data_IF_592641810332
#
_entry.id   IF_592641810332
#
_cell.length_a   1.000
_cell.length_b   1.000
_cell.length_c   1.000
_cell.angle_alpha   90.00
_cell.angle_beta   90.00
_cell.angle_gamma   90.00
#
_symmetry.space_group_name_H-M   'P 1'
#
loop_
_entity.id
_entity.type
_entity.pdbx_description
1 polymer ?
#
# COMPACT_ATOMS: atom_id res chain seq x y z
N UNK A 1 -6.29 9.44 37.14
CA UNK A 1 -7.31 8.90 35.54
C UNK A 1 -7.20 10.38 35.03
N UNK A 2 -6.53 10.76 33.84
CA UNK A 2 -7.20 12.17 33.48
C UNK A 2 -8.51 12.26 32.86
N UNK A 3 -9.33 12.81 33.21
CA UNK A 3 -10.97 12.86 32.80
C UNK A 3 -10.54 14.31 31.51
N UNK A 4 -11.96 14.07 30.69
CA UNK A 4 -11.69 14.95 29.33
C UNK A 4 -12.73 16.18 30.11
N UNK A 5 -12.36 17.30 30.10
CA UNK A 5 -13.33 18.26 30.32
C UNK A 5 -14.70 18.27 29.52
N UNK A 6 -15.79 18.83 29.91
CA UNK A 6 -17.29 18.61 28.81
C UNK A 6 -16.93 19.61 28.01
N UNK A 7 -16.22 20.77 27.68
CA UNK A 7 -15.70 20.97 25.83
C UNK A 7 -14.85 19.93 25.24
N UNK A 8 -14.30 19.71 25.85
CA UNK A 8 -13.07 18.47 24.91
C UNK A 8 -13.95 17.04 24.46
N UNK A 9 -15.21 17.04 25.58
CA UNK A 9 -15.86 16.14 25.83
C UNK A 9 -17.04 15.87 24.08
N UNK A 10 -17.58 17.45 24.45
CA UNK A 10 -18.51 17.74 23.11
C UNK A 10 -17.48 17.86 21.66
N UNK A 11 -16.34 17.90 21.91
CA UNK A 11 -15.46 18.21 20.64
C UNK A 11 -15.00 16.36 20.14
N UNK A 12 -15.41 15.47 21.02
CA UNK A 12 -14.51 14.14 20.54
C UNK A 12 -15.93 13.17 21.03
N UNK A 13 -17.12 13.69 21.02
CA UNK A 13 -18.04 12.77 20.66
C UNK A 13 -18.40 12.12 19.45
N UNK A 14 -18.63 10.77 19.19
CA UNK A 14 -18.55 10.13 18.12
C UNK A 14 -17.17 9.71 17.22
N UNK A 15 -16.30 10.16 18.06
CA UNK A 15 -14.79 9.50 17.75
C UNK A 15 -14.83 7.99 17.47
N UNK A 16 -14.53 7.11 16.50
CA UNK A 16 -13.68 6.08 16.48
C UNK A 16 -12.42 6.06 16.77
N UNK A 17 -11.68 6.84 16.63
CA UNK A 17 -10.27 7.37 17.64
C UNK A 17 -10.13 6.55 19.16
N UNK A 18 -10.85 5.83 19.09
CA UNK A 18 -11.81 5.26 20.77
C UNK A 18 -10.61 3.65 20.82
N UNK A 19 -11.23 2.91 22.14
CA UNK A 19 -10.81 2.02 22.33
C UNK A 19 -12.63 1.17 22.05
N UNK A 20 -12.33 -0.80 22.42
CA UNK A 20 -13.46 -1.08 22.64
C UNK A 20 -14.95 -0.64 23.20
N UNK A 21 -14.15 -0.15 24.36
CA UNK A 21 -14.95 0.61 24.68
C UNK A 21 -15.71 1.61 25.17
N UNK A 22 -15.12 2.76 23.63
CA UNK A 22 -15.37 3.94 23.26
C UNK A 22 -14.94 5.05 23.70
N UNK A 23 -13.68 4.53 25.27
CA UNK A 23 -12.60 5.57 25.23
C UNK A 23 -11.67 6.24 24.49
N UNK A 24 -11.81 7.39 24.59
CA UNK A 24 -10.83 7.88 23.09
C UNK A 24 -9.57 7.38 23.37
N UNK A 25 -9.06 7.29 22.58
CA UNK A 25 -7.32 6.52 22.25
C UNK A 25 -6.15 7.94 23.19
N UNK A 26 -5.26 8.20 23.53
CA UNK A 26 -4.49 8.82 23.69
C UNK A 26 -3.11 8.43 22.68
N UNK A 27 -3.28 9.58 21.68
CA UNK A 27 -2.08 9.24 20.52
C UNK A 27 -1.54 10.30 20.57
N UNK A 28 -0.04 10.13 20.20
CA UNK A 28 0.99 11.22 20.18
C UNK A 28 1.70 11.88 18.96
N UNK A 29 1.98 12.98 19.53
CA UNK A 29 2.98 13.49 18.32
C UNK A 29 4.40 13.60 18.83
N UNK A 30 5.43 13.26 18.07
CA UNK A 30 6.73 13.86 17.96
C UNK A 30 7.26 14.91 17.71
N UNK A 31 7.62 16.23 17.92
CA UNK A 31 8.03 17.40 17.30
C UNK A 31 9.19 18.34 17.81
N UNK A 32 9.77 18.92 17.31
CA UNK A 32 11.13 20.19 18.21
C UNK A 32 10.34 21.55 18.01
N UNK A 33 8.96 21.56 17.52
CA UNK A 33 8.49 22.99 17.35
C UNK A 33 7.85 22.84 18.83
N UNK A 34 8.21 24.26 19.26
CA UNK A 34 7.36 25.08 19.87
C UNK A 34 6.32 25.31 19.06
N UNK A 35 4.74 25.20 20.15
CA UNK A 35 3.42 25.51 19.38
C UNK A 35 2.48 24.72 20.67
N UNK A 36 1.18 25.92 20.53
CA UNK A 36 0.54 25.62 22.10
C UNK A 36 -0.68 25.26 20.88
N UNK A 37 -1.12 25.25 19.80
CA UNK A 37 -1.87 24.44 18.96
C UNK A 37 -1.63 24.47 17.48
N UNK A 38 -2.16 23.09 17.08
CA UNK A 38 -2.16 22.76 15.72
C UNK A 38 -2.73 23.63 15.01
N UNK A 39 -2.23 24.44 13.70
CA UNK A 39 -2.97 25.07 13.27
C UNK A 39 -2.89 24.99 11.32
N UNK A 40 -1.48 24.68 10.89
CA UNK A 40 -1.10 24.22 9.59
C UNK A 40 0.07 23.18 8.97
N UNK A 41 -0.05 22.46 8.62
CA UNK A 41 0.88 21.32 8.16
C UNK A 41 1.12 21.56 6.59
N UNK A 42 2.22 21.25 6.46
CA UNK A 42 2.36 21.06 4.72
C UNK A 42 2.25 19.40 3.97
N UNK A 43 2.40 19.22 4.96
CA UNK A 43 1.62 17.15 4.34
C UNK A 43 0.10 17.24 4.58
N UNK A 44 -0.47 16.11 4.43
CA UNK A 44 -1.44 15.34 4.02
C UNK A 44 -2.29 15.85 5.14
N UNK A 45 -2.13 15.68 6.21
CA UNK A 45 -2.44 15.85 7.69
C UNK A 45 -1.68 16.00 8.88
N UNK A 46 -1.81 15.63 9.86
CA UNK A 46 -1.10 15.54 11.23
C UNK A 46 -1.32 13.98 11.78
N UNK A 47 0.10 13.78 12.02
CA UNK A 47 0.01 12.03 11.85
C UNK A 47 0.38 12.24 13.65
N UNK A 48 -0.18 10.92 14.14
CA UNK A 48 -0.61 10.41 15.12
C UNK A 48 0.08 8.80 15.47
N UNK A 49 0.61 8.29 16.57
CA UNK A 49 0.46 7.34 16.41
C UNK A 49 0.83 6.53 17.91
N UNK A 50 1.19 6.00 18.68
CA UNK A 50 1.50 5.36 20.01
C UNK A 50 3.08 6.84 20.40
N UNK A 51 2.77 6.63 21.69
CA UNK A 51 4.16 7.25 22.48
C UNK A 51 5.44 6.54 22.00
N UNK A 52 5.54 5.31 21.34
CA UNK A 52 6.62 4.80 21.37
C UNK A 52 7.20 4.83 19.44
N UNK A 53 6.18 5.37 19.23
CA UNK A 53 6.21 5.43 17.53
C UNK A 53 6.61 7.01 17.68
N UNK A 54 5.79 8.05 18.14
CA UNK A 54 6.11 9.44 18.25
C UNK A 54 7.42 9.97 18.70
N UNK A 55 7.92 9.22 20.01
CA UNK A 55 9.75 9.26 20.10
C UNK A 55 10.37 8.48 18.96
N UNK A 56 10.09 7.39 18.32
CA UNK A 56 11.08 6.41 17.59
C UNK A 56 11.18 7.59 16.06
N UNK A 57 10.04 8.49 16.10
CA UNK A 57 10.07 9.90 15.44
C UNK A 57 11.25 11.10 15.24
N UNK A 58 11.35 11.24 16.31
CA UNK A 58 12.32 12.47 17.13
C UNK A 58 13.52 11.50 16.85
N UNK A 59 14.28 10.64 16.83
CA UNK A 59 15.52 10.18 16.89
C UNK A 59 15.67 9.29 15.54
N UNK A 60 14.38 9.52 14.30
CA UNK A 60 15.11 9.58 12.81
C UNK A 60 14.95 10.59 12.28
N UNK A 61 14.53 11.90 12.72
CA UNK A 61 15.14 13.37 12.56
C UNK A 61 16.06 13.56 12.00
N UNK A 62 16.04 13.79 10.45
CA UNK A 62 17.51 13.89 9.66
C UNK A 62 17.81 15.58 10.23
N UNK A 63 19.16 15.69 9.81
CA UNK A 63 19.66 17.38 10.08
C UNK A 63 18.84 18.36 9.45
N UNK A 64 18.25 18.28 8.40
CA UNK A 64 17.38 19.26 7.68
C UNK A 64 15.82 19.94 8.44
N UNK A 65 15.43 18.40 8.83
CA UNK A 65 14.40 19.02 10.25
C UNK A 65 15.01 19.54 11.29
N UNK A 66 15.93 18.87 12.00
CA UNK A 66 16.21 19.66 13.19
C UNK A 66 16.73 20.73 12.81
N UNK A 67 17.26 21.31 11.88
CA UNK A 67 17.60 23.14 11.25
C UNK A 67 16.42 23.46 11.47
N UNK A 68 15.57 22.77 10.76
CA UNK A 68 14.09 23.45 10.27
C UNK A 68 12.97 24.00 11.75
N UNK A 69 13.33 23.28 13.13
CA UNK A 69 12.63 22.90 14.13
C UNK A 69 14.04 22.61 15.39
N UNK A 70 14.84 24.11 15.54
CA UNK A 70 15.74 23.62 16.54
C UNK A 70 16.03 23.75 17.84
N UNK A 71 14.19 23.63 18.28
CA UNK A 71 13.94 23.36 19.77
C UNK A 71 14.14 22.17 20.54
N UNK A 72 13.65 21.57 22.14
CA UNK A 72 14.25 20.25 22.41
C UNK A 72 12.66 19.58 21.72
N UNK A 73 13.50 17.95 21.68
CA UNK A 73 12.31 17.11 21.64
C UNK A 73 11.15 16.94 22.58
N UNK A 74 9.82 17.45 22.13
CA UNK A 74 8.49 17.45 22.69
C UNK A 74 7.87 16.54 22.52
N UNK A 75 7.29 15.22 22.89
CA UNK A 75 5.98 14.63 22.90
C UNK A 75 4.84 15.20 23.22
N UNK A 76 3.69 15.51 22.44
CA UNK A 76 2.26 16.07 22.92
C UNK A 76 1.46 14.84 22.57
N UNK A 77 1.12 14.89 23.22
CA UNK A 77 -0.59 13.90 23.66
C UNK A 77 -1.64 14.05 23.12
N UNK A 78 -2.35 13.51 22.56
CA UNK A 78 -4.07 14.21 21.85
C UNK A 78 -4.53 13.29 22.22
N UNK A 79 -5.89 13.63 21.85
CA UNK A 79 -6.96 12.67 21.63
C UNK A 79 -7.41 13.82 20.24
N UNK A 80 -8.04 12.42 19.11
CA UNK A 80 -8.99 12.71 17.77
C UNK A 80 -10.18 12.91 17.54
N UNK A 81 -11.07 13.59 16.75
CA UNK A 81 -12.32 13.63 16.36
C UNK A 81 -11.89 12.61 15.09
N UNK A 82 -12.16 11.35 14.97
CA UNK A 82 -11.94 10.98 13.66
C UNK A 82 -13.48 10.22 13.61
N UNK A 83 -14.44 10.65 12.95
CA UNK A 83 -16.11 9.62 12.59
C UNK A 83 -15.33 8.28 11.55
N UNK A 84 -15.05 8.61 10.62
CA UNK A 84 -15.08 8.01 8.94
C UNK A 84 -13.80 8.19 8.79
N UNK A 85 -12.87 7.10 9.34
CA UNK A 85 -11.40 7.47 8.87
C UNK A 85 -11.30 6.63 7.33
N UNK A 86 -10.30 6.57 6.68
CA UNK A 86 -9.92 5.74 5.53
C UNK A 86 -9.07 5.04 6.20
N UNK A 87 -9.45 3.68 5.55
CA UNK A 87 -8.55 2.58 6.31
C UNK A 87 -7.26 1.98 5.27
N UNK A 88 -5.68 2.33 5.74
CA UNK A 88 -4.96 1.87 5.01
C UNK A 88 -4.10 0.69 5.43
N UNK A 89 -4.36 -0.35 4.88
CA UNK A 89 -3.62 -1.47 5.19
C UNK A 89 -2.08 -1.91 5.57
N UNK A 90 -1.30 -0.91 4.67
CA UNK A 90 -0.43 -0.79 4.25
C UNK A 90 0.55 0.56 4.63
N UNK A 91 1.53 0.94 4.64
CA UNK A 91 2.63 2.21 5.06
C UNK A 91 2.20 2.76 3.73
N UNK A 92 1.95 4.11 3.48
CA UNK A 92 2.85 4.35 2.55
C UNK A 92 4.10 4.74 2.23
N UNK A 93 4.92 4.85 3.07
CA UNK A 93 6.14 5.21 3.57
C UNK A 93 6.59 6.27 2.91
N UNK A 94 5.73 7.40 1.43
CA UNK A 94 5.94 8.34 1.33
C UNK A 94 4.78 9.19 1.06
N UNK A 95 4.71 9.97 1.88
CA UNK A 95 3.03 10.55 1.84
C UNK A 95 3.19 11.40 1.01
N UNK A 96 3.44 11.48 -0.29
CA UNK A 96 3.66 12.11 -1.78
C UNK A 96 3.79 10.63 -2.70
N UNK A 97 3.58 11.36 -4.08
CA UNK A 97 3.98 10.29 -4.85
C UNK A 97 2.59 9.56 -5.50
N UNK A 98 3.32 8.84 -6.78
CA UNK A 98 2.41 7.68 -7.70
C UNK A 98 1.87 6.66 -6.15
N UNK A 99 2.47 6.72 -5.04
CA UNK A 99 1.71 5.53 -4.07
C UNK A 99 0.97 6.17 -3.65
N UNK A 100 0.68 6.95 -2.62
CA UNK A 100 -0.56 8.03 -1.97
C UNK A 100 -1.62 8.25 -3.05
N UNK A 101 -1.26 8.21 -4.50
CA UNK A 101 -2.35 8.11 -5.24
C UNK A 101 -2.87 6.70 -5.55
N UNK A 102 -1.79 6.11 -5.93
CA UNK A 102 -2.66 4.38 -5.84
C UNK A 102 -3.47 4.13 -4.74
N UNK A 103 -2.96 4.47 -3.42
CA UNK A 103 -3.44 4.32 -2.28
C UNK A 103 -4.91 5.06 -1.92
N UNK A 104 -4.91 6.08 -2.53
CA UNK A 104 -6.18 7.54 -1.88
C UNK A 104 -7.20 7.51 -3.37
N UNK A 105 -6.96 7.13 -4.18
CA UNK A 105 -7.26 7.51 -5.75
C UNK A 105 -8.90 7.22 -5.24
N UNK A 106 -9.00 6.25 -5.02
CA UNK A 106 -10.44 4.64 -5.04
C UNK A 106 -11.21 6.45 -3.79
N UNK A 107 -10.81 6.77 -3.30
CA UNK A 107 -11.56 7.75 -2.46
C UNK A 107 -11.74 9.27 -2.69
N UNK A 108 -11.17 8.82 -3.79
CA UNK A 108 -11.38 10.60 -4.36
C UNK A 108 -12.69 10.67 -5.41
N UNK A 109 -13.34 11.86 -5.64
CA UNK A 109 -14.21 12.35 -6.56
C UNK A 109 -13.58 12.27 -8.06
N UNK A 110 -14.07 11.84 -8.84
CA UNK A 110 -13.26 11.81 -10.43
C UNK A 110 -12.74 12.94 -10.71
N UNK A 111 -13.44 14.07 -10.82
CA UNK A 111 -12.76 15.21 -10.94
C UNK A 111 -11.55 15.63 -10.29
N UNK A 112 -11.54 15.26 -8.61
CA UNK A 112 -10.18 15.75 -8.23
C UNK A 112 -9.28 14.94 -8.46
N UNK A 113 -9.45 13.42 -8.76
CA UNK A 113 -8.75 12.65 -9.44
C UNK A 113 -7.95 12.89 -10.72
N UNK A 114 -8.88 13.44 -11.92
CA UNK A 114 -8.82 14.05 -13.21
C UNK A 114 -7.41 15.28 -12.41
N UNK A 115 -7.67 16.22 -11.91
CA UNK A 115 -6.94 17.58 -10.99
C UNK A 115 -5.35 17.11 -11.23
N UNK A 116 -5.93 16.02 -9.73
CA UNK A 116 -4.49 15.41 -9.39
C UNK A 116 -3.39 14.77 -10.84
N UNK A 117 -4.10 14.22 -11.64
CA UNK A 117 -3.60 13.62 -13.08
C UNK A 117 -2.84 14.97 -13.90
N UNK A 118 -3.55 15.84 -13.93
CA UNK A 118 -2.53 16.95 -14.79
C UNK A 118 -1.28 17.88 -14.21
N UNK A 119 -1.23 17.17 -12.77
CA UNK A 119 -0.34 18.06 -11.83
C UNK A 119 0.62 17.15 -11.19
N UNK A 120 0.43 15.68 -11.53
CA UNK A 120 1.29 14.81 -11.34
C UNK A 120 2.79 14.66 -12.03
N UNK A 121 2.71 15.50 -13.29
CA UNK A 121 4.10 15.43 -14.30
C UNK A 121 5.11 17.01 -13.18
N UNK A 122 4.53 17.56 -12.48
CA UNK A 122 5.08 18.85 -11.89
C UNK A 122 5.30 18.32 -10.02
N UNK A 123 4.62 17.40 -9.66
CA UNK A 123 4.38 16.97 -8.35
C UNK A 123 5.56 17.75 -7.39
N UNK A 124 6.73 17.55 -7.92
CA UNK A 124 7.74 17.99 -7.03
C UNK A 124 7.76 19.63 -6.67
N UNK A 125 6.91 20.38 -7.84
CA UNK A 125 6.37 22.13 -7.63
C UNK A 125 5.16 21.73 -7.14
N UNK A 126 4.58 20.49 -7.21
CA UNK A 126 3.07 21.26 -7.59
C UNK A 126 2.62 20.24 -5.99
N UNK A 127 3.28 19.72 -5.30
CA UNK A 127 3.21 18.88 -3.80
C UNK A 127 1.88 19.51 -3.01
N UNK A 128 2.05 20.69 -2.79
CA UNK A 128 1.25 21.62 -2.11
C UNK A 128 -0.20 20.92 -2.59
N UNK A 129 -0.75 21.93 -3.84
CA UNK A 129 -1.48 21.53 -4.52
C UNK A 129 -1.78 20.31 -4.38
N UNK A 130 -1.28 19.53 -4.89
CA UNK A 130 -1.73 17.70 -4.81
C UNK A 130 -2.37 17.36 -3.23
N UNK A 131 -1.80 17.22 -2.87
CA UNK A 131 -2.08 17.07 -0.95
C UNK A 131 -3.40 17.95 -0.66
N UNK A 132 -3.37 19.37 -1.05
CA UNK A 132 -4.61 19.93 -0.63
C UNK A 132 -5.66 19.43 -1.28
N UNK A 133 -5.77 18.61 -2.96
CA UNK A 133 -6.74 18.10 -3.39
C UNK A 133 -6.98 17.05 -3.17
N UNK A 134 -6.14 16.21 -2.45
CA UNK A 134 -6.33 14.74 -1.66
C UNK A 134 -7.13 14.93 -0.60
N UNK A 135 -6.52 16.16 0.18
CA UNK A 135 -7.52 16.84 2.10
C UNK A 135 -9.47 17.12 1.36
N UNK A 136 -9.42 18.08 0.48
CA UNK A 136 -10.31 18.53 -0.37
C UNK A 136 -11.71 17.17 -1.22
N UNK A 137 -10.40 16.12 -1.67
CA UNK A 137 -11.43 14.81 -2.30
C UNK A 137 -11.42 14.07 -1.06
N UNK A 138 -10.98 13.83 -0.12
CA UNK A 138 -11.40 13.11 1.16
C UNK A 138 -12.66 13.70 1.82
N UNK A 139 -12.30 15.05 2.13
CA UNK A 139 -13.75 15.20 2.64
C UNK A 139 -14.90 15.75 2.40
N UNK A 140 -14.97 15.63 0.77
CA UNK A 140 -16.09 15.82 -0.09
C UNK A 140 -16.82 14.13 -0.29
N UNK A 141 -15.52 13.28 0.33
CA UNK A 141 -16.76 11.58 0.73
C UNK A 141 -16.95 11.51 1.81
N UNK A 142 -16.70 12.24 2.68
CA UNK A 142 -17.18 11.77 4.10
C UNK A 142 -16.06 11.37 5.31
N UNK A 143 -14.33 11.66 4.28
CA UNK A 143 -13.71 11.26 5.29
C UNK A 143 -12.87 12.53 5.83
N UNK A 144 -12.49 12.07 7.42
CA UNK A 144 -12.17 13.18 8.13
C UNK A 144 -10.93 12.54 8.74
N UNK A 145 -10.11 11.30 8.30
CA UNK A 145 -8.67 10.78 8.99
C UNK A 145 -8.24 9.60 7.92
N UNK A 146 -7.39 9.61 8.41
CA UNK A 146 -6.67 8.08 8.09
C UNK A 146 -6.65 7.56 8.98
N UNK A 147 -6.50 5.53 9.12
CA UNK A 147 -5.92 5.43 9.83
C UNK A 147 -4.94 4.28 9.49
N UNK A 148 -3.38 4.05 9.55
CA UNK A 148 -2.57 3.23 8.66
C UNK A 148 -1.89 2.24 9.46
N UNK A 149 -1.13 1.18 8.84
CA UNK A 149 -0.07 0.88 9.46
C UNK A 149 0.92 1.68 9.52
N UNK A 150 1.61 1.64 10.45
CA UNK A 150 2.73 2.69 10.27
C UNK A 150 4.39 1.69 10.11
N UNK A 151 4.39 1.39 9.58
CA UNK A 151 5.79 -0.34 9.58
C UNK A 151 7.47 0.63 10.25
N UNK A 152 7.41 2.09 9.32
CA UNK A 152 8.68 3.11 9.37
C UNK A 152 9.00 3.38 10.94
N UNK A 153 8.10 3.58 11.80
CA UNK A 153 8.43 3.83 12.88
C UNK A 153 8.08 2.67 14.06
N UNK A 154 7.49 1.92 13.78
CA UNK A 154 7.10 0.44 14.52
C UNK A 154 8.56 -0.02 14.70
N UNK A 155 8.65 -1.39 15.67
CA UNK A 155 9.64 -2.20 15.76
C UNK A 155 9.26 -3.36 14.58
N UNK A 156 10.28 -4.11 13.87
CA UNK A 156 9.67 -5.17 13.45
C UNK A 156 9.03 -6.46 14.00
N UNK A 157 9.25 -6.36 15.24
CA UNK A 157 8.01 -7.22 16.06
C UNK A 157 7.13 -7.06 16.31
N UNK A 158 6.26 -5.90 16.06
CA UNK A 158 5.41 -5.04 16.72
C UNK A 158 4.78 -4.23 15.35
N UNK A 159 3.81 -4.05 14.92
CA UNK A 159 3.58 -3.35 13.55
C UNK A 159 2.20 -2.04 14.34
N UNK A 160 2.08 -1.37 14.80
CA UNK A 160 1.06 -0.01 15.87
C UNK A 160 0.55 0.50 14.42
N UNK A 161 -0.90 0.71 14.51
CA UNK A 161 -1.40 1.83 13.69
C UNK A 161 -0.89 3.20 13.71
N UNK A 162 -1.13 3.79 13.11
CA UNK A 162 -1.41 4.98 13.00
C UNK A 162 -2.47 5.72 12.35
N UNK A 163 -3.02 7.57 12.94
CA UNK A 163 -3.90 8.46 12.68
C UNK A 163 -3.43 9.20 11.52
N UNK A 164 -3.90 9.88 11.25
CA UNK A 164 -3.85 11.15 10.38
C UNK A 164 -5.13 11.99 10.54
N UNK A 165 -5.09 12.88 11.45
CA UNK A 165 -6.29 13.86 11.15
C UNK A 165 -5.84 14.78 9.75
N UNK A 166 -7.00 14.81 9.45
CA UNK A 166 -7.03 16.46 7.95
C UNK A 166 -6.96 17.94 8.18
N UNK A 167 -7.74 17.77 9.41
CA UNK A 167 -7.92 19.10 10.18
C UNK A 167 -7.98 19.52 11.54
N UNK A 168 -6.84 20.96 11.73
CA UNK A 168 -6.09 20.80 13.16
C UNK A 168 -7.72 21.01 13.99
N UNK A 169 -8.67 20.96 13.82
CA UNK A 169 -10.25 21.36 14.30
C UNK A 169 -10.49 20.10 15.45
N UNK A 170 -9.57 18.82 14.18
CA UNK A 170 -10.23 17.33 14.95
C UNK A 170 -8.99 16.92 15.58
N UNK A 171 -8.34 18.22 16.58
CA UNK A 171 -7.17 17.63 17.17
C UNK A 171 -7.99 18.39 19.00
N UNK A 172 -7.72 17.52 19.70
CA UNK A 172 -7.74 17.85 20.89
C UNK A 172 -6.25 17.86 21.48
N UNK A 173 -5.43 19.04 21.84
CA UNK A 173 -4.12 18.57 23.01
C UNK A 173 -4.73 17.75 24.34
N UNK A 174 -3.97 17.12 24.94
CA UNK A 174 -4.23 16.61 26.23
C UNK A 174 -3.52 17.36 27.47
N UNK A 175 -3.44 17.17 28.35
CA UNK A 175 -2.39 18.44 29.46
C UNK A 175 -0.82 16.83 29.49
N UNK A 176 0.25 18.11 29.27
CA UNK A 176 1.57 17.39 29.61
C UNK A 176 1.87 16.59 30.66
N UNK A 177 1.92 15.19 30.22
CA UNK A 177 2.05 14.30 31.33
C UNK A 177 1.11 13.19 31.02
N UNK A 178 0.42 12.77 30.62
CA UNK A 178 -0.80 12.01 30.26
C UNK A 178 -0.04 11.16 29.74
N UNK A 179 -0.06 9.86 30.39
CA UNK A 179 0.88 8.75 30.24
C UNK A 179 0.23 7.34 29.94
N UNK A 180 -1.48 7.76 30.35
CA UNK A 180 -2.52 6.46 29.75
C UNK A 180 -2.60 6.24 28.73
N UNK A 181 -3.16 5.59 28.39
CA UNK A 181 -3.37 4.94 26.70
C UNK A 181 -4.81 5.47 26.50
N UNK A 182 -5.72 5.61 27.47
CA UNK A 182 -6.74 5.88 27.08
C UNK A 182 -7.25 7.40 27.94
N UNK A 183 -8.41 8.13 27.94
CA UNK A 183 -8.90 9.01 28.43
C UNK A 183 -10.43 8.66 28.88
N UNK A 184 -10.36 9.14 30.04
CA UNK A 184 -11.97 8.78 30.60
C UNK A 184 -13.26 9.94 30.32
N UNK A 185 -14.36 9.66 30.01
CA UNK A 185 -15.53 10.38 29.92
C UNK A 185 -16.14 11.19 30.99
N UNK A 186 -16.67 11.86 31.03
CA UNK A 186 -17.55 12.71 32.07
C UNK A 186 -18.51 11.59 32.49
N UNK A 187 -18.69 11.64 33.52
CA UNK A 187 -20.02 10.85 33.72
C UNK A 187 -21.27 11.39 32.86
N UNK A 188 -22.02 9.85 32.61
CA UNK A 188 -23.12 9.79 31.80
C UNK A 188 -22.49 10.69 30.17
N UNK A 189 -21.81 10.51 29.70
CA UNK A 189 -21.20 10.60 28.41
C UNK A 189 -20.58 9.35 28.09
N UNK A 190 -21.52 8.88 26.88
CA UNK A 190 -21.24 7.45 26.33
C UNK A 190 -20.79 7.56 25.03
N UNK A 191 -19.86 6.82 24.76
CA UNK A 191 -19.50 6.84 22.60
C UNK A 191 -19.72 5.31 22.84
N UNK A 192 -19.79 5.32 20.96
CA UNK A 192 -19.85 4.30 20.41
C UNK A 192 -18.61 3.48 20.38
N UNK A 193 -18.46 2.00 20.00
CA UNK A 193 -16.99 1.62 20.11
C UNK A 193 -16.04 2.50 18.70
N UNK A 194 -14.75 1.81 19.52
CA UNK A 194 -13.85 2.36 18.67
C UNK A 194 -13.46 1.89 17.19
N UNK A 195 -12.58 2.16 16.62
CA UNK A 195 -12.14 1.91 14.78
C UNK A 195 -11.12 0.37 15.48
N UNK A 196 -11.65 -1.09 15.14
CA UNK A 196 -10.92 -1.53 15.56
C UNK A 196 -10.38 -2.40 13.66
N UNK A 197 -8.94 -1.55 13.41
CA UNK A 197 -7.95 -1.66 12.65
C UNK A 197 -7.91 -2.84 12.13
N UNK A 198 -7.94 -3.92 13.04
CA UNK A 198 -7.31 -5.24 12.80
C UNK A 198 -8.46 -6.09 12.21
N UNK A 199 -10.02 -6.08 12.75
CA UNK A 199 -11.24 -6.30 11.96
C UNK A 199 -11.00 -5.86 10.74
N UNK A 200 -11.01 -4.45 10.29
CA UNK A 200 -10.75 -3.96 9.36
C UNK A 200 -10.12 -4.16 8.19
N UNK A 201 -8.61 -4.70 8.98
CA UNK A 201 -8.10 -5.27 8.11
C UNK A 201 -8.47 -6.55 7.18
N UNK A 202 -9.09 -7.61 8.57
CA UNK A 202 -9.55 -9.06 8.24
C UNK A 202 -10.54 -8.96 7.34
N UNK A 203 -11.37 -7.45 7.45
CA UNK A 203 -12.45 -7.37 6.33
C UNK A 203 -12.61 -7.26 4.87
N UNK A 204 -10.74 -6.75 5.08
CA UNK A 204 -10.38 -6.28 3.69
C UNK A 204 -9.46 -7.03 2.62
N UNK A 205 -9.52 -7.84 3.27
CA UNK A 205 -8.73 -9.13 3.14
C UNK A 205 -7.55 -9.58 3.81
N UNK A 206 -7.05 -9.17 4.99
CA UNK A 206 -6.17 -9.64 5.57
C UNK A 206 -6.66 -11.21 6.08
N UNK A 207 -5.93 -12.25 6.01
CA UNK A 207 -6.54 -13.20 6.89
C UNK A 207 -6.61 -13.40 8.31
N UNK A 208 -6.96 -13.85 8.55
CA UNK A 208 -7.41 -14.59 9.95
C UNK A 208 -7.33 -16.16 10.12
N UNK A 209 -6.41 -15.99 11.28
CA UNK A 209 -6.36 -17.86 11.36
C UNK A 209 -7.04 -18.08 12.22
N UNK A 210 -7.69 -19.00 12.50
CA UNK A 210 -8.17 -19.81 13.70
C UNK A 210 -8.30 -19.73 14.60
N UNK A 211 -6.35 -19.15 15.31
CA UNK A 211 -5.82 -19.02 16.60
C UNK A 211 -6.02 -17.71 16.93
N UNK A 212 -6.47 -16.38 16.10
CA UNK A 212 -6.54 -15.09 16.89
C UNK A 212 -5.54 -14.64 17.23
N UNK A 213 -4.45 -14.77 16.50
CA UNK A 213 -3.16 -14.59 16.50
C UNK A 213 -2.79 -14.04 14.94
N UNK A 214 -2.86 -12.22 14.36
CA UNK A 214 -2.44 -12.23 13.04
C UNK A 214 -1.18 -12.43 12.35
N UNK A 215 -0.83 -13.41 12.13
CA UNK A 215 0.90 -14.54 11.77
C UNK A 215 0.38 -13.99 10.14
N UNK A 216 0.92 -12.96 9.45
CA UNK A 216 0.99 -13.30 7.94
C UNK A 216 2.21 -14.61 7.36
N UNK A 217 3.02 -14.87 8.31
CA UNK A 217 3.31 -15.51 7.92
C UNK A 217 3.30 -17.40 7.73
N UNK A 218 2.34 -17.87 8.19
CA UNK A 218 1.74 -19.49 8.28
C UNK A 218 0.80 -19.81 7.27
N UNK A 219 0.13 -18.69 6.64
CA UNK A 219 -0.52 -18.75 5.62
C UNK A 219 -0.24 -18.54 4.02
N UNK A 220 1.02 -17.60 4.31
CA UNK A 220 1.91 -17.59 2.78
C UNK A 220 2.36 -18.63 1.83
N UNK A 221 2.93 -19.65 2.53
CA UNK A 221 3.22 -20.85 1.90
C UNK A 221 2.11 -21.57 1.55
N UNK A 222 0.67 -21.79 2.49
CA UNK A 222 -0.68 -22.54 1.84
C UNK A 222 -1.22 -21.55 0.76
N UNK A 223 -1.07 -20.33 0.44
CA UNK A 223 -1.32 -19.74 -0.50
C UNK A 223 -0.68 -19.99 -1.68
N UNK A 224 0.04 -19.95 -1.61
CA UNK A 224 1.46 -20.46 -2.64
C UNK A 224 1.64 -21.84 -3.17
N UNK A 225 1.66 -22.80 -2.20
CA UNK A 225 1.31 -24.14 -2.37
C UNK A 225 -0.63 -24.39 -3.42
N UNK A 226 -1.32 -23.62 -2.63
CA UNK A 226 -2.73 -23.46 -3.49
C UNK A 226 -2.60 -23.10 -4.95
N UNK A 227 -1.85 -22.06 -4.89
CA UNK A 227 -1.47 -21.12 -6.38
C UNK A 227 -0.94 -21.88 -7.22
N UNK A 228 0.77 -22.59 -6.79
CA UNK A 228 0.96 -23.71 -7.61
C UNK A 228 0.24 -24.74 -7.61
N UNK A 229 -0.70 -25.42 -7.07
CA UNK A 229 -1.24 -26.61 -7.12
C UNK A 229 -2.32 -26.48 -8.23
N UNK A 230 -2.99 -25.21 -8.17
CA UNK A 230 -3.97 -24.84 -9.15
C UNK A 230 -3.17 -24.44 -10.50
N UNK A 231 -1.83 -23.66 -10.79
CA UNK A 231 -1.26 -23.24 -11.83
C UNK A 231 -0.65 -24.55 -12.21
N UNK A 232 -0.50 -25.62 -11.92
CA UNK A 232 0.27 -26.89 -12.31
C UNK A 232 -1.00 -27.89 -12.91
N UNK A 233 -2.16 -27.71 -12.57
CA UNK A 233 -2.91 -28.33 -12.56
C UNK A 233 -3.42 -27.59 -14.43
N UNK A 234 -3.50 -26.49 -14.14
CA UNK A 234 -3.99 -26.06 -15.39
C UNK A 234 -2.81 -25.26 -16.48
N UNK A 235 -1.99 -25.50 -16.24
CA UNK A 235 -0.52 -25.85 -17.20
C UNK A 235 0.13 -26.65 -16.88
N UNK A 236 0.53 -27.37 -18.44
CA UNK A 236 1.03 -28.90 -18.24
C UNK A 236 2.17 -29.09 -18.04
N UNK A 237 2.88 -28.07 -17.07
CA UNK A 237 4.49 -28.69 -16.75
C UNK A 237 4.96 -28.80 -15.43
N UNK A 238 5.97 -28.87 -14.62
CA UNK A 238 6.34 -28.89 -13.66
C UNK A 238 6.77 -27.73 -13.23
N UNK A 239 5.82 -27.71 -12.01
CA UNK A 239 5.81 -26.11 -11.32
C UNK A 239 6.88 -26.19 -10.27
N UNK A 240 8.40 -26.10 -9.95
CA UNK A 240 9.12 -26.11 -9.28
C UNK A 240 8.80 -24.62 -8.35
N UNK A 241 8.34 -24.45 -6.89
CA UNK A 241 8.33 -23.82 -6.18
C UNK A 241 9.56 -23.20 -5.35
N UNK A 242 10.48 -21.91 -5.88
CA UNK A 242 11.58 -21.60 -5.21
C UNK A 242 11.63 -20.46 -4.20
N UNK A 243 12.29 -20.60 -3.37
CA UNK A 243 12.15 -19.13 -2.64
C UNK A 243 12.40 -19.03 -0.72
N UNK A 244 11.94 -17.98 -0.02
CA UNK A 244 12.21 -18.23 1.04
C UNK A 244 10.59 -17.45 2.03
N UNK A 245 10.74 -17.14 3.24
CA UNK A 245 9.18 -16.81 3.91
C UNK A 245 8.39 -15.70 2.98
N UNK A 246 9.20 -14.89 2.69
CA UNK A 246 8.90 -13.59 2.13
C UNK A 246 8.68 -13.31 0.48
N UNK A 247 9.28 -14.43 0.10
CA UNK A 247 9.37 -14.29 -1.76
C UNK A 247 9.26 -15.55 -1.79
N UNK A 248 8.38 -15.98 -2.87
CA UNK A 248 8.24 -17.30 -3.39
C UNK A 248 7.62 -17.43 -4.87
N UNK A 249 8.52 -18.32 -5.59
CA UNK A 249 8.29 -18.28 -7.22
C UNK A 249 7.95 -19.42 -7.47
N UNK A 250 7.63 -19.71 -8.73
CA UNK A 250 7.35 -20.47 -9.33
C UNK A 250 7.66 -20.56 -10.95
N UNK A 251 8.54 -21.31 -11.32
CA UNK A 251 9.06 -21.52 -12.86
C UNK A 251 8.73 -22.85 -13.58
N UNK A 252 7.62 -22.50 -15.14
CA UNK A 252 7.66 -23.27 -15.18
C UNK A 252 7.57 -23.26 -16.96
N UNK A 253 7.74 -24.29 -17.85
CA UNK A 253 7.81 -23.68 -19.35
C UNK A 253 6.29 -24.06 -20.18
N UNK A 254 5.99 -23.13 -20.77
CA UNK A 254 5.20 -22.97 -21.56
C UNK A 254 5.31 -22.59 -23.42
N UNK A 255 4.80 -23.40 -24.10
CA UNK A 255 4.84 -23.17 -25.47
C UNK A 255 6.05 -22.77 -25.61
N UNK A 256 7.66 -23.50 -25.05
CA UNK A 256 8.79 -22.82 -25.23
C UNK A 256 9.62 -21.50 -24.52
N UNK A 257 8.29 -21.08 -23.37
CA UNK A 257 8.93 -19.53 -23.01
C UNK A 257 8.98 -20.45 -21.80
N UNK A 258 9.73 -19.77 -21.05
CA UNK A 258 9.85 -19.68 -19.42
C UNK A 258 9.00 -18.58 -18.60
N UNK A 259 7.77 -18.95 -18.26
CA UNK A 259 7.04 -18.27 -17.14
C UNK A 259 7.42 -18.27 -15.96
N UNK A 260 7.51 -17.28 -15.14
CA UNK A 260 7.58 -16.99 -14.15
C UNK A 260 6.75 -16.58 -13.15
N UNK A 261 6.30 -17.22 -11.98
CA UNK A 261 5.30 -16.51 -10.81
C UNK A 261 6.06 -16.19 -10.07
N UNK A 262 5.83 -14.81 -9.50
CA UNK A 262 6.06 -14.37 -8.01
C UNK A 262 4.90 -13.87 -7.10
N UNK A 263 5.19 -14.73 -5.94
CA UNK A 263 4.12 -14.15 -5.14
C UNK A 263 5.17 -13.50 -4.05
N UNK A 264 4.55 -11.61 -4.02
CA UNK A 264 4.81 -10.47 -3.34
C UNK A 264 4.08 -11.11 -1.83
N UNK A 265 5.08 -11.70 -0.83
CA UNK A 265 4.20 -11.93 0.18
C UNK A 265 4.11 -10.87 1.41
N UNK A 266 4.45 -9.40 1.19
CA UNK A 266 3.92 -8.01 1.69
C UNK A 266 2.90 -7.68 1.50
N UNK A 267 2.32 -7.77 0.34
CA UNK A 267 0.92 -7.15 -0.54
C UNK A 267 0.00 -7.86 -0.76
N UNK A 268 0.19 -9.19 -1.23
CA UNK A 268 -0.77 -10.26 -1.45
C UNK A 268 -0.81 -10.07 -3.23
N UNK A 269 0.35 -10.07 -3.39
CA UNK A 269 0.54 -9.89 -4.93
C UNK A 269 0.77 -11.20 -5.75
N UNK A 270 -0.05 -11.70 -6.67
CA UNK A 270 0.43 -12.69 -7.61
C UNK A 270 1.06 -11.95 -8.80
N UNK A 271 2.41 -12.17 -9.58
CA UNK A 271 2.96 -11.58 -10.43
C UNK A 271 3.37 -12.53 -11.34
N UNK A 272 2.90 -12.76 -12.56
CA UNK A 272 3.31 -13.40 -13.90
C UNK A 272 4.34 -12.51 -14.60
N UNK A 273 5.28 -13.03 -14.44
CA UNK A 273 6.45 -12.57 -15.93
C UNK A 273 6.16 -14.00 -16.42
N UNK A 274 6.53 -13.27 -18.08
CA UNK A 274 6.03 -14.28 -19.01
C UNK A 274 7.17 -13.80 -20.03
N UNK A 275 7.40 -14.60 -20.63
CA UNK A 275 9.22 -14.62 -21.67
C UNK A 275 10.00 -13.41 -20.77
N UNK A 276 10.63 -14.09 -19.54
CA UNK A 276 11.75 -13.80 -19.00
C UNK A 276 12.48 -14.67 -19.72
N UNK A 277 13.74 -13.66 -20.48
CA UNK A 277 14.84 -14.42 -21.36
C UNK A 277 15.42 -14.47 -20.25
N UNK A 278 16.55 -15.95 -20.08
CA UNK A 278 17.97 -15.99 -19.11
C UNK A 278 18.47 -15.35 -19.95
N UNK A 279 19.73 -15.04 -19.66
CA UNK A 279 20.74 -14.03 -20.30
C UNK A 279 21.40 -14.82 -21.65
N UNK A 280 21.28 -16.29 -21.66
CA UNK A 280 21.73 -17.20 -22.78
C UNK A 280 20.88 -17.39 -23.44
N UNK A 281 19.58 -17.22 -23.59
CA UNK A 281 18.43 -17.40 -24.01
C UNK A 281 18.60 -15.96 -25.06
N UNK A 282 18.35 -15.04 -25.04
CA UNK A 282 19.35 -13.88 -25.49
C UNK A 282 19.75 -13.98 -26.36
N UNK A 283 21.02 -14.33 -26.14
CA UNK A 283 22.65 -14.57 -26.52
C UNK A 283 22.21 -15.53 -28.03
N UNK A 284 21.36 -16.87 -27.75
CA UNK A 284 21.43 -17.17 -28.96
C UNK A 284 20.15 -16.87 -30.02
N UNK A 285 19.22 -15.86 -29.53
CA UNK A 285 19.07 -15.06 -30.90
C UNK A 285 19.78 -14.15 -31.02
N UNK A 286 20.70 -14.03 -30.78
CA UNK A 286 21.51 -12.82 -31.30
C UNK A 286 21.43 -11.23 -30.71
N UNK A 287 20.77 -11.15 -29.42
CA UNK A 287 20.49 -10.11 -29.16
C UNK A 287 21.26 -9.98 -28.30
N UNK A 288 21.93 -8.52 -27.52
CA UNK A 288 22.48 -8.08 -26.36
C UNK A 288 21.78 -7.56 -25.28
N UNK A 289 21.45 -7.89 -24.09
CA UNK A 289 21.03 -7.37 -22.99
C UNK A 289 21.30 -5.52 -23.20
N UNK A 290 20.71 -4.73 -23.02
CA UNK A 290 20.81 -3.07 -23.18
C UNK A 290 21.29 -2.73 -24.23
N UNK A 291 21.53 -3.08 -25.46
CA UNK A 291 21.30 -2.45 -26.89
C UNK A 291 20.29 -2.43 -27.65
N UNK A 292 20.58 -1.15 -28.26
CA UNK A 292 19.41 -0.57 -28.84
C UNK A 292 19.02 -1.53 -29.84
N UNK A 293 19.21 -2.41 -30.14
CA UNK A 293 18.37 -3.65 -30.91
C UNK A 293 17.35 -4.63 -30.02
N UNK A 294 17.98 -4.81 -28.84
CA UNK A 294 16.86 -5.70 -27.81
C UNK A 294 16.18 -4.43 -27.68
N UNK A 295 16.34 -3.57 -27.26
CA UNK A 295 15.50 -2.40 -27.07
C UNK A 295 14.23 -2.47 -28.01
N UNK A 296 14.62 -1.89 -29.33
CA UNK A 296 13.76 -2.08 -30.56
C UNK A 296 12.70 -3.36 -30.83
N UNK A 297 13.45 -4.60 -30.58
CA UNK A 297 12.99 -5.61 -30.89
C UNK A 297 11.90 -5.98 -29.47
N UNK A 298 12.39 -5.56 -28.68
CA UNK A 298 11.42 -5.43 -27.01
C UNK A 298 10.06 -3.73 -27.15
N UNK A 299 10.49 -3.24 -28.36
CA UNK A 299 9.30 -1.88 -28.43
C UNK A 299 8.37 -2.56 -29.79
N UNK A 300 8.92 -2.91 -30.66
CA UNK A 300 8.49 -4.16 -31.74
C UNK A 300 7.51 -4.75 -31.51
N UNK A 301 7.52 -4.86 -30.36
CA UNK A 301 7.23 -6.76 -29.61
C UNK A 301 5.66 -6.37 -29.45
N UNK A 302 4.59 -6.87 -30.88
CA UNK A 302 3.28 -7.03 -30.58
C UNK A 302 2.80 -7.80 -29.27
N UNK A 303 3.74 -8.35 -28.77
CA UNK A 303 3.10 -8.85 -27.33
C UNK A 303 2.38 -7.79 -26.04
N UNK A 304 3.52 -6.60 -26.15
CA UNK A 304 2.41 -5.19 -25.33
C UNK A 304 1.29 -5.02 -26.02
N UNK A 305 0.89 -5.03 -27.54
CA UNK A 305 -0.36 -4.97 -27.81
C UNK A 305 -1.43 -5.52 -27.79
N UNK A 306 -0.92 -7.13 -27.96
CA UNK A 306 -1.75 -8.27 -27.87
C UNK A 306 -1.99 -8.44 -26.69
N UNK A 307 -1.33 -7.98 -25.27
CA UNK A 307 -1.82 -7.81 -23.83
C UNK A 307 -2.75 -6.93 -23.88
N UNK A 308 -2.56 -5.69 -24.22
CA UNK A 308 -3.60 -4.30 -23.30
C UNK A 308 -4.49 -4.67 -24.82
N UNK A 309 -4.79 -5.74 -26.11
CA UNK A 309 -6.00 -5.64 -26.74
C UNK A 309 -6.56 -6.65 -25.95
N UNK A 310 -6.10 -7.70 -24.98
CA UNK A 310 -6.54 -9.04 -24.52
C UNK A 310 -7.73 -8.87 -23.30
N UNK A 311 -6.99 -7.23 -22.59
CA UNK A 311 -7.49 -7.34 -21.34
C UNK A 311 -7.96 -5.79 -21.21
N UNK A 312 -9.35 -5.71 -20.94
CA UNK A 312 -9.81 -4.26 -20.30
C UNK A 312 -9.48 -4.08 -18.86
N UNK A 313 -8.68 -4.79 -18.73
CA UNK A 313 -8.86 -4.49 -16.93
C UNK A 313 -7.87 -3.69 -15.98
N UNK A 314 -8.55 -2.74 -15.59
CA UNK A 314 -6.98 -1.65 -15.10
C UNK A 314 -5.86 -2.48 -13.98
N UNK A 315 -6.53 -3.68 -13.48
CA UNK A 315 -5.59 -4.53 -12.78
C UNK A 315 -4.82 -5.05 -13.22
N UNK A 316 -4.51 -5.37 -14.44
CA UNK A 316 -3.63 -5.93 -15.82
C UNK A 316 -2.22 -4.85 -16.05
N UNK A 317 -1.47 -4.69 -15.28
CA UNK A 317 -0.51 -3.63 -15.81
C UNK A 317 0.60 -4.31 -16.26
N UNK A 318 1.16 -3.93 -17.67
CA UNK A 318 2.30 -4.37 -18.25
C UNK A 318 3.37 -3.57 -17.84
N UNK A 319 4.75 -3.86 -16.96
CA UNK A 319 5.49 -2.99 -16.87
C UNK A 319 6.50 -3.16 -18.07
N UNK A 320 6.89 -1.92 -18.03
CA UNK A 320 7.77 -1.64 -19.10
C UNK A 320 9.29 -2.53 -19.38
N UNK A 321 9.35 -2.68 -17.95
CA UNK A 321 10.76 -3.69 -17.96
C UNK A 321 10.81 -5.08 -18.05
N UNK A 322 9.33 -5.51 -17.52
CA UNK A 322 9.27 -6.77 -17.49
C UNK A 322 7.93 -7.16 -17.62
N UNK A 323 7.67 -8.14 -18.98
CA UNK A 323 6.50 -8.68 -19.42
C UNK A 323 5.92 -9.24 -18.81
N UNK A 324 4.80 -8.29 -17.71
CA UNK A 324 4.51 -9.29 -16.89
C UNK A 324 2.73 -8.19 -16.19
N UNK A 325 2.13 -9.48 -15.86
CA UNK A 325 0.82 -9.87 -15.32
C UNK A 325 1.20 -9.60 -13.87
N UNK A 326 0.28 -8.71 -13.38
CA UNK A 326 0.15 -8.27 -12.12
C UNK A 326 -1.57 -8.52 -11.84
N UNK A 327 -1.51 -9.45 -10.55
CA UNK A 327 -3.08 -9.55 -10.12
C UNK A 327 -3.31 -8.90 -8.75
N UNK A 328 -3.88 -8.01 -7.66
CA UNK A 328 -3.77 -7.68 -6.49
C UNK A 328 -4.63 -8.53 -5.77
N UNK A 329 -4.77 -9.60 -4.92
CA UNK A 329 -5.63 -9.81 -3.88
C UNK A 329 -6.58 -8.93 -3.42
N UNK A 330 -7.98 -9.18 -4.03
CA UNK A 330 -8.84 -8.31 -3.29
C UNK A 330 -9.13 -8.65 -2.01
N UNK A 331 -9.37 -7.68 -1.38
CA UNK A 331 -10.21 -7.69 -0.26
C UNK A 331 -11.41 -8.65 0.16
N UNK A 332 -11.58 -9.45 0.90
CA UNK A 332 -12.54 -10.30 1.04
C UNK A 332 -13.01 -11.27 0.18
N UNK A 333 -12.11 -11.46 -1.19
CA UNK A 333 -11.74 -12.67 -2.24
C UNK A 333 -11.35 -14.14 -1.58
N UNK A 334 -11.87 -15.17 -1.85
CA UNK A 334 -11.56 -16.40 -1.40
C UNK A 334 -10.31 -16.60 -2.06
N UNK A 335 -9.69 -16.86 -1.39
CA UNK A 335 -8.17 -17.49 -2.00
C UNK A 335 -8.33 -18.06 -3.74
N UNK A 336 -9.19 -19.35 -3.49
CA UNK A 336 -9.65 -20.30 -4.66
C UNK A 336 -9.63 -19.34 -5.91
N UNK A 337 -10.74 -18.18 -5.73
CA UNK A 337 -11.34 -17.44 -6.60
C UNK A 337 -10.26 -16.50 -7.14
N UNK A 338 -9.32 -15.78 -5.96
CA UNK A 338 -8.01 -15.03 -6.66
C UNK A 338 -7.29 -15.31 -7.71
N UNK A 339 -6.80 -17.29 -7.00
CA UNK A 339 -6.22 -18.22 -8.03
C UNK A 339 -6.50 -18.26 -9.16
N UNK A 340 -7.70 -18.51 -9.25
CA UNK A 340 -8.77 -18.79 -10.62
C UNK A 340 -8.80 -17.68 -11.37
N UNK A 341 -9.09 -16.72 -10.94
CA UNK A 341 -9.38 -15.80 -11.49
C UNK A 341 -7.49 -15.19 -12.41
N UNK A 342 -6.48 -15.16 -11.69
CA UNK A 342 -5.41 -14.84 -12.17
C UNK A 342 -4.56 -15.91 -12.97
N UNK A 343 -5.13 -17.60 -13.33
CA UNK A 343 -4.58 -18.47 -14.21
C UNK A 343 -5.79 -18.18 -15.28
N UNK A 344 -7.03 -17.83 -15.32
CA UNK A 344 -7.31 -17.45 -16.31
C UNK A 344 -6.92 -16.34 -17.11
N UNK A 345 -6.45 -14.78 -16.34
CA UNK A 345 -5.66 -14.07 -16.67
C UNK A 345 -4.41 -14.50 -17.13
N UNK A 346 -3.78 -15.66 -17.04
CA UNK A 346 -2.42 -16.26 -17.64
C UNK A 346 -2.55 -16.50 -19.03
N UNK A 347 -3.85 -17.34 -18.40
CA UNK A 347 -4.00 -18.68 -19.45
C UNK A 347 -4.34 -17.44 -20.73
N UNK A 348 -5.30 -16.15 -20.79
CA UNK A 348 -5.88 -14.80 -22.16
C UNK A 348 -4.59 -14.95 -22.38
N UNK A 349 -3.40 -14.16 -21.66
CA UNK A 349 -2.73 -13.71 -21.87
C UNK A 349 -1.29 -14.58 -22.10
N UNK A 350 -1.43 -15.57 -21.78
CA UNK A 350 -0.12 -16.72 -22.95
C UNK A 350 -0.90 -17.19 -24.45
N UNK A 351 -1.85 -16.94 -24.61
CA UNK A 351 -2.65 -17.30 -25.45
C UNK A 351 -2.60 -16.25 -26.75
N UNK A 352 -2.77 -15.25 -26.11
CA UNK A 352 -2.73 -13.91 -27.17
C UNK A 352 -0.91 -13.61 -27.66
N UNK A 353 0.15 -14.89 -27.53
CA UNK A 353 1.67 -14.62 -27.59
C UNK A 353 1.69 -15.43 -28.96
N UNK A 354 2.30 -14.34 -29.86
CA UNK A 354 2.99 -14.69 -31.15
C UNK A 354 3.49 -16.10 -30.69
N UNK A 355 4.30 -16.83 -31.80
CA UNK A 355 4.96 -18.35 -31.53
C UNK A 355 6.44 -17.56 -31.17
N UNK A 356 6.95 -18.07 -30.37
CA UNK A 356 8.58 -17.75 -30.12
C UNK A 356 9.49 -17.59 -31.76
N UNK A 357 10.52 -16.62 -32.13
CA UNK A 357 10.82 -16.73 -33.19
C UNK A 357 12.04 -18.10 -33.00
N UNK A 358 12.06 -18.49 -34.64
CA UNK A 358 12.75 -19.94 -35.10
C UNK A 358 14.17 -19.37 -34.74
N UNK A 359 14.67 -20.63 -34.01
CA UNK A 359 16.16 -20.21 -34.27
C UNK A 359 16.80 -19.84 -35.66
N UNK A 360 17.43 -18.69 -35.17
CA UNK A 360 18.49 -18.55 -36.47
C UNK A 360 17.97 -17.84 -37.37
N UNK A 361 16.51 -17.23 -37.41
CA UNK A 361 16.02 -15.60 -37.74
C UNK A 361 16.50 -14.73 -36.59
N UNK A 362 17.79 -14.29 -37.42
CA UNK A 362 18.69 -12.74 -36.73
C UNK A 362 17.75 -11.83 -36.99
N UNK A 363 17.28 -10.97 -35.98
CA UNK A 363 16.68 -9.84 -36.12
C UNK A 363 17.02 -8.95 -37.26
N UNK A 364 16.23 -8.67 -38.26
CA UNK A 364 16.49 -7.63 -39.31
C UNK A 364 17.24 -6.26 -38.99
N UNK A 365 18.71 -6.49 -39.10
CA UNK A 365 19.94 -5.34 -38.67
C UNK A 365 19.28 -3.99 -38.82
N UNK A 366 19.04 -3.36 -37.96
CA UNK A 366 18.46 -1.83 -38.32
C UNK A 366 19.06 -1.03 -39.58
N UNK A 367 17.80 -0.89 -40.57
CA UNK A 367 18.17 0.25 -40.91
C UNK A 367 18.73 1.48 -40.45
N UNK A 368 19.95 1.94 -40.48
CA UNK A 368 20.39 2.85 -40.51
C UNK A 368 19.77 4.48 -40.93
#
# INVERSE_FOLDING_TARGET
>A
MTELSDQQSAILLGTRAADAAGRPLVLWHGTRHAFDRFASTSDLGFHFGSRRQAQRRLQTLNVAEIKAAPGPDRLIPVALKIANPVFLPDDPRAWTGDYLIGALRRFLPAGIQAEIRKLLPREFYERRAILDLFRQGLKETGHDGIVYRNSYESSARSVSWSWLALTPEDIVMLPPGTDAAVVDWPAGVVNGPGFDADAELARVGGIRTQAGKLKLSSDRRAVLEAAADALGKSLSGEVQLIGDKDHAEARFTHAGRLVQIEVMGRIGRLRATVGAYQQDEIAELGLVWGTPSFDEWRRADTFLASLSAAHSDDRVRTDRDHHGIYLSWQPGQPLNDFVREFTELLSVSLAALPPPPAPGHAAPAPTL
#
